data_IF_503532898728
#
_entry.id   IF_503532898728
#
_cell.length_a   1.000
_cell.length_b   1.000
_cell.length_c   1.000
_cell.angle_alpha   90.00
_cell.angle_beta   90.00
_cell.angle_gamma   90.00
#
_symmetry.space_group_name_H-M   'P 1'
#
loop_
_entity.id
_entity.type
_entity.pdbx_description
1 polymer ?
#
# COMPACT_ATOMS: atom_id res chain seq x y z
N UNK A 1 10.95 -1.79 -17.67
CA UNK A 1 9.67 -1.40 -17.32
C UNK A 1 9.44 0.06 -17.79
N UNK A 2 7.91 -0.12 -18.64
CA UNK A 2 7.72 1.29 -19.38
C UNK A 2 7.17 2.12 -17.87
N UNK A 3 7.10 2.58 -16.59
CA UNK A 3 6.67 2.80 -16.43
C UNK A 3 6.98 4.44 -15.72
N UNK A 4 5.73 5.41 -16.42
CA UNK A 4 5.99 6.72 -16.43
C UNK A 4 6.70 7.27 -14.93
N UNK A 5 7.23 8.62 -15.23
CA UNK A 5 7.73 8.88 -13.92
C UNK A 5 6.66 9.41 -13.37
N UNK A 6 7.07 9.50 -11.25
CA UNK A 6 6.12 10.24 -10.74
C UNK A 6 5.72 11.81 -11.05
N UNK A 7 4.05 12.16 -11.19
CA UNK A 7 4.15 13.77 -10.89
C UNK A 7 5.20 14.35 -9.87
N UNK A 8 4.59 13.45 -8.52
CA UNK A 8 5.24 14.25 -7.91
C UNK A 8 6.38 13.13 -6.92
N UNK A 9 7.78 13.72 -7.16
CA UNK A 9 8.70 13.32 -6.29
C UNK A 9 8.86 13.35 -4.82
N UNK A 10 8.84 13.04 -3.86
CA UNK A 10 9.13 13.95 -2.14
C UNK A 10 10.58 13.72 -1.89
N UNK A 11 11.99 13.16 -2.63
CA UNK A 11 13.10 12.92 -2.14
C UNK A 11 13.08 12.45 -0.92
N UNK A 12 12.09 12.03 0.17
CA UNK A 12 12.48 11.61 1.51
C UNK A 12 12.97 9.85 1.27
N UNK A 13 14.23 9.80 1.95
CA UNK A 13 14.54 8.58 1.63
C UNK A 13 15.56 8.13 3.27
N UNK A 14 15.70 9.07 3.79
CA UNK A 14 16.72 9.32 4.83
C UNK A 14 16.21 9.61 6.23
N UNK A 15 16.76 8.94 7.25
CA UNK A 15 16.52 8.78 8.50
C UNK A 15 15.81 7.89 9.17
N UNK A 16 15.56 8.17 10.53
CA UNK A 16 14.78 7.06 11.19
C UNK A 16 13.36 6.94 11.16
N UNK A 17 12.55 6.12 11.46
CA UNK A 17 11.39 5.90 11.08
C UNK A 17 10.50 7.01 11.39
N UNK A 18 10.36 7.16 12.43
CA UNK A 18 9.72 8.28 12.95
C UNK A 18 9.98 9.55 12.29
N UNK A 19 11.30 10.18 11.74
CA UNK A 19 11.56 11.32 10.98
C UNK A 19 11.16 11.17 9.82
N UNK A 20 11.31 9.78 8.96
CA UNK A 20 10.35 9.35 7.36
C UNK A 20 8.68 9.68 7.47
N UNK A 21 8.49 9.23 8.46
CA UNK A 21 7.36 8.90 8.74
C UNK A 21 6.92 10.95 8.98
N UNK A 22 7.48 11.34 9.48
CA UNK A 22 6.68 12.67 10.02
C UNK A 22 7.19 13.55 8.63
N UNK A 23 8.25 13.83 7.79
CA UNK A 23 8.20 13.93 6.92
C UNK A 23 7.69 14.06 5.29
N UNK A 24 7.02 12.42 5.07
CA UNK A 24 6.03 11.62 4.28
C UNK A 24 5.10 12.49 4.66
N UNK A 25 4.45 12.81 6.03
CA UNK A 25 3.26 13.37 6.26
C UNK A 25 2.89 14.77 5.70
N UNK A 26 3.46 15.46 6.27
CA UNK A 26 3.80 17.03 5.66
C UNK A 26 4.12 16.85 4.35
N UNK A 27 4.39 16.36 3.33
CA UNK A 27 5.14 16.73 1.71
C UNK A 27 3.60 15.80 1.46
N UNK A 28 3.41 14.65 1.90
CA UNK A 28 2.28 14.43 1.17
C UNK A 28 0.90 14.88 1.56
N UNK A 29 0.48 15.46 2.50
CA UNK A 29 -0.49 16.81 2.97
C UNK A 29 -0.21 17.68 1.75
N UNK A 30 0.78 18.44 1.32
CA UNK A 30 0.74 19.00 0.76
C UNK A 30 0.37 19.36 -0.93
N UNK A 31 0.77 17.74 -1.21
CA UNK A 31 0.14 17.27 -2.47
C UNK A 31 -1.63 17.36 -2.30
N UNK A 32 -2.22 16.67 -1.49
CA UNK A 32 -3.42 16.40 -1.15
C UNK A 32 -4.90 17.75 -1.01
N UNK A 33 -3.92 18.54 -0.72
CA UNK A 33 -4.51 20.18 -0.52
C UNK A 33 -4.41 20.58 -2.15
N UNK A 34 -3.17 20.70 -3.13
CA UNK A 34 -3.54 20.92 -4.37
C UNK A 34 -4.20 20.10 -5.04
N UNK A 35 -4.36 18.54 -5.29
CA UNK A 35 -4.90 17.66 -6.14
C UNK A 35 -6.55 17.62 -5.62
N UNK A 36 -6.35 17.65 -4.06
CA UNK A 36 -7.80 17.39 -3.99
C UNK A 36 -8.61 15.99 -4.13
N UNK A 37 -7.90 14.80 -4.02
CA UNK A 37 -8.53 13.53 -4.60
C UNK A 37 -9.83 12.89 -4.33
N UNK A 38 -10.59 12.38 -4.93
CA UNK A 38 -11.75 12.05 -4.38
C UNK A 38 -11.43 10.97 -3.34
N UNK A 39 -10.21 9.98 -3.46
CA UNK A 39 -10.31 9.23 -2.86
C UNK A 39 -8.31 8.99 -2.71
N UNK A 40 -7.68 8.53 -1.75
CA UNK A 40 -6.27 7.87 -1.71
C UNK A 40 -6.44 6.16 -1.36
N UNK A 41 -4.90 6.08 -2.79
CA UNK A 41 -4.77 4.99 -2.46
C UNK A 41 -3.37 4.76 -2.12
N UNK A 42 -3.07 3.83 -0.84
CA UNK A 42 -2.05 3.05 -0.54
C UNK A 42 -1.49 2.04 -0.58
N UNK A 43 -0.50 1.62 -0.45
CA UNK A 43 0.07 0.18 -0.99
C UNK A 43 1.01 -0.59 0.52
N UNK A 44 1.22 -2.18 0.46
CA UNK A 44 1.60 -2.23 1.69
C UNK A 44 1.98 -1.55 2.88
N UNK A 45 2.75 -1.75 3.60
CA UNK A 45 2.95 -1.60 4.86
C UNK A 45 4.48 -0.51 5.56
N UNK A 46 4.91 -0.18 4.19
CA UNK A 46 6.06 0.44 4.47
C UNK A 46 5.59 2.15 5.37
N UNK A 47 6.69 3.40 5.74
CA UNK A 47 6.40 4.13 6.38
C UNK A 47 5.65 5.45 5.45
N UNK A 48 5.45 5.40 4.22
CA UNK A 48 5.05 6.17 3.21
C UNK A 48 3.66 5.63 3.01
N UNK A 49 3.25 4.47 3.15
CA UNK A 49 1.50 3.77 3.70
C UNK A 49 1.44 4.18 4.75
N UNK A 50 1.80 4.57 5.87
CA UNK A 50 1.10 5.30 7.34
C UNK A 50 1.06 6.60 6.90
N UNK A 51 2.55 7.09 6.36
CA UNK A 51 2.04 8.72 6.16
C UNK A 51 1.34 9.09 5.20
N UNK A 52 0.76 8.51 4.06
CA UNK A 52 -0.29 8.73 3.54
C UNK A 52 -1.57 8.28 4.14
N UNK A 53 -2.01 7.52 4.77
CA UNK A 53 -3.07 7.21 5.15
C UNK A 53 -3.55 8.19 6.24
N UNK A 54 -2.43 8.91 7.20
CA UNK A 54 -2.28 9.92 8.23
C UNK A 54 -2.97 10.83 7.49
N UNK A 55 -2.27 11.16 6.46
CA UNK A 55 -2.82 12.65 6.13
C UNK A 55 -3.67 12.45 5.19
N UNK A 56 -4.07 11.60 4.81
CA UNK A 56 -5.70 11.47 3.91
C UNK A 56 -6.47 11.44 5.15
N UNK A 57 -6.55 10.63 6.18
CA UNK A 57 -7.83 10.61 7.11
C UNK A 57 -7.72 12.86 7.71
N UNK A 58 -6.58 13.17 7.73
CA UNK A 58 -6.70 14.31 8.57
C UNK A 58 -7.31 15.39 7.88
N UNK A 59 -7.68 15.23 6.23
CA UNK A 59 -7.96 15.76 5.41
C UNK A 59 -9.95 15.19 5.11
N UNK A 60 -9.91 14.28 5.27
CA UNK A 60 -11.58 13.51 5.51
C UNK A 60 -11.31 12.85 3.91
N UNK A 61 -10.34 12.57 2.79
CA UNK A 61 -10.14 11.82 1.87
C UNK A 61 -10.43 10.34 2.35
N UNK A 62 -11.24 9.42 1.96
CA UNK A 62 -11.18 8.40 1.80
C UNK A 62 -10.39 7.65 1.58
N UNK A 63 -10.03 6.43 2.07
CA UNK A 63 -8.81 5.33 1.72
C UNK A 63 -9.02 4.18 1.15
N UNK A 64 -8.28 4.16 -0.04
CA UNK A 64 -8.06 2.44 -0.43
C UNK A 64 -7.28 1.42 -0.05
N UNK A 65 -7.19 0.58 0.66
CA UNK A 65 -5.55 -0.06 1.34
C UNK A 65 -5.69 -1.56 0.05
N UNK A 66 -4.06 -1.55 -0.28
CA UNK A 66 -3.76 -2.41 -1.09
C UNK A 66 -3.12 -3.70 -0.02
N UNK A 67 -3.29 -4.77 -0.25
CA UNK A 67 -2.02 -5.43 0.80
C UNK A 67 -2.70 -5.81 2.12
N UNK A 68 -3.66 -5.67 2.62
CA UNK A 68 -3.86 -5.34 3.89
C UNK A 68 -4.19 -6.91 4.53
N UNK A 69 -4.52 -6.65 5.61
CA UNK A 69 -4.67 -7.88 6.68
C UNK A 69 -3.42 -8.89 7.04
N UNK A 70 -2.19 -8.84 6.05
CA UNK A 70 -1.23 -9.49 6.59
C UNK A 70 -0.38 -8.77 8.38
N UNK A 71 -0.79 -10.17 9.04
CA UNK A 71 0.43 -9.93 10.07
C UNK A 71 1.16 -11.09 10.31
N UNK A 72 2.26 -10.31 10.91
CA UNK A 72 3.47 -10.99 11.53
C UNK A 72 3.20 -11.05 12.88
N UNK A 73 2.78 -10.43 13.35
CA UNK A 73 2.23 -10.52 15.00
C UNK A 73 3.31 -10.13 15.86
N UNK A 74 4.64 -9.56 15.49
CA UNK A 74 5.74 -8.82 16.00
C UNK A 74 5.62 -7.81 16.17
N UNK A 75 4.82 -6.72 17.13
CA UNK A 75 5.08 -5.16 17.21
C UNK A 75 6.48 -4.45 17.41
N UNK A 76 7.59 -5.41 17.71
CA UNK A 76 9.04 -4.82 17.41
C UNK A 76 9.39 -4.59 15.95
N UNK A 77 8.13 -5.17 15.15
CA UNK A 77 8.82 -4.91 13.93
C UNK A 77 8.20 -3.44 13.24
N UNK A 78 8.30 -2.75 12.91
CA UNK A 78 7.67 -1.26 12.59
C UNK A 78 6.59 -1.16 11.28
N UNK A 79 7.19 -2.39 10.19
CA UNK A 79 6.14 -2.59 9.32
C UNK A 79 4.77 -3.37 9.89
N UNK A 80 4.96 -3.92 10.88
CA UNK A 80 3.73 -4.70 11.60
C UNK A 80 2.70 -3.44 11.66
N UNK A 81 3.39 -2.27 12.87
CA UNK A 81 2.78 -1.28 13.34
C UNK A 81 1.92 -0.22 12.05
N UNK A 82 3.03 -0.29 11.21
CA UNK A 82 2.25 0.57 10.22
C UNK A 82 0.90 -0.63 9.59
N UNK A 83 1.43 -1.64 8.89
CA UNK A 83 -0.28 -2.57 8.57
C UNK A 83 -1.29 -2.19 9.54
N UNK A 84 -0.98 -2.36 10.69
CA UNK A 84 -2.34 -2.30 11.65
C UNK A 84 -3.09 -0.93 12.06
N UNK A 85 -1.87 0.25 11.92
CA UNK A 85 -2.74 1.57 11.95
C UNK A 85 -3.34 1.90 10.60
N UNK A 86 -2.89 1.23 9.56
CA UNK A 86 -3.31 2.03 8.47
C UNK A 86 -4.45 1.44 7.74
N UNK A 87 -4.59 -0.49 8.28
CA UNK A 87 -5.68 -1.06 8.02
C UNK A 87 -6.55 -0.49 8.88
N UNK A 88 -6.68 0.21 9.93
CA UNK A 88 -7.98 0.90 10.87
C UNK A 88 -8.21 1.88 10.84
N UNK A 89 -7.47 2.51 9.84
CA UNK A 89 -7.87 4.04 8.77
C UNK A 89 -7.87 3.88 7.85
N UNK A 90 -8.47 2.83 7.33
CA UNK A 90 -8.84 2.64 5.98
C UNK A 90 -10.63 2.19 5.66
N UNK A 91 -10.84 3.06 4.86
CA UNK A 91 -12.56 3.09 4.52
C UNK A 91 -12.96 1.73 3.40
N UNK A 92 -11.96 1.36 2.24
CA UNK A 92 -11.75 0.21 1.33
C UNK A 92 -10.93 -0.61 1.87
N UNK A 93 -10.95 -1.71 1.92
CA UNK A 93 -9.36 -2.48 2.00
C UNK A 93 -9.44 -4.00 1.24
N UNK A 94 -8.43 -4.01 0.22
CA UNK A 94 -8.39 -4.95 -0.33
C UNK A 94 -7.32 -6.56 -0.05
N UNK A 95 -7.56 -7.40 0.30
CA UNK A 95 -7.00 -8.59 1.31
C UNK A 95 -6.74 -9.24 0.25
N UNK A 96 -5.47 -9.75 0.10
CA UNK A 96 -4.91 -10.60 -1.49
C UNK A 96 -5.18 -12.10 -0.67
N UNK A 97 -6.13 -12.71 0.91
CA UNK A 97 -6.01 -13.78 0.99
C UNK A 97 -6.91 -14.17 2.42
N UNK A 98 -7.61 -15.31 2.24
CA UNK A 98 -8.60 -15.73 3.28
C UNK A 98 -7.94 -15.84 4.53
N UNK A 99 -6.67 -15.72 4.83
CA UNK A 99 -5.76 -15.76 6.25
C UNK A 99 -5.88 -14.23 6.46
N UNK A 100 -5.47 -13.38 5.27
CA UNK A 100 -5.66 -11.69 5.89
C UNK A 100 -7.15 -10.89 6.34
N UNK A 101 -8.14 -11.38 5.48
CA UNK A 101 -9.56 -11.27 5.85
C UNK A 101 -9.73 -11.78 7.05
N UNK A 102 -9.40 -12.87 7.26
CA UNK A 102 -9.32 -13.42 8.99
C UNK A 102 -8.77 -12.49 10.07
N UNK A 103 -7.87 -12.30 9.86
CA UNK A 103 -7.07 -11.32 10.33
C UNK A 103 -7.95 -10.10 10.81
N UNK A 104 -8.30 -9.34 9.71
CA UNK A 104 -8.69 -8.09 10.09
C UNK A 104 -10.51 -8.27 10.75
N UNK A 105 -10.98 -9.30 10.55
CA UNK A 105 -12.30 -9.86 11.20
C UNK A 105 -11.97 -9.78 12.60
N UNK A 106 -10.94 -10.24 13.05
CA UNK A 106 -10.34 -10.63 14.15
C UNK A 106 -9.97 -9.57 15.16
N UNK A 107 -9.52 -8.39 14.14
CA UNK A 107 -9.75 -6.92 14.92
C UNK A 107 -10.82 -6.46 14.90
N UNK A 108 -12.19 -6.64 14.54
CA UNK A 108 -13.19 -5.97 14.85
C UNK A 108 -13.71 -5.40 13.42
N UNK A 109 -12.78 -5.12 12.61
CA UNK A 109 -12.60 -4.34 11.23
C UNK A 109 -14.16 -4.64 10.30
N UNK A 110 -15.21 -3.98 9.90
CA UNK A 110 -16.02 -3.89 9.49
C UNK A 110 -15.98 -4.90 8.11
N UNK A 111 -16.54 -5.94 8.05
CA UNK A 111 -16.69 -7.01 7.06
C UNK A 111 -17.07 -6.22 5.52
N UNK A 112 -17.92 -5.24 5.70
CA UNK A 112 -18.28 -4.07 4.43
C UNK A 112 -17.06 -3.54 3.91
N UNK A 113 -16.09 -3.30 4.69
CA UNK A 113 -14.87 -2.61 4.49
C UNK A 113 -13.94 -3.80 3.44
N UNK A 114 -14.21 -5.11 3.64
CA UNK A 114 -13.37 -5.70 3.05
C UNK A 114 -13.09 -6.46 1.73
N UNK A 115 -12.34 -6.73 0.72
CA UNK A 115 -12.54 -7.32 -0.35
C UNK A 115 -11.32 -8.18 -0.46
N UNK A 116 -11.57 -9.26 -0.82
CA UNK A 116 -10.50 -10.67 -1.34
C UNK A 116 -10.47 -10.38 -2.67
N UNK A 117 -9.14 -10.28 -2.93
CA UNK A 117 -8.77 -9.95 -4.12
C UNK A 117 -7.75 -9.99 -4.84
N UNK A 118 -7.21 -10.87 -3.85
CA UNK A 118 -6.04 -11.70 -4.87
C UNK A 118 -4.58 -10.89 -4.52
N UNK A 119 -3.85 -11.17 -5.47
CA UNK A 119 -2.13 -10.39 -5.20
C UNK A 119 -1.63 -9.75 -5.95
N UNK A 120 -1.33 -8.50 -6.01
CA UNK A 120 -0.61 -7.56 -6.60
C UNK A 120 0.56 -8.05 -7.67
N UNK A 121 1.26 -8.36 -6.77
CA UNK A 121 2.53 -9.40 -7.48
C UNK A 121 2.12 -10.71 -8.16
N UNK A 122 1.04 -11.20 -8.14
CA UNK A 122 0.86 -12.30 -9.17
C UNK A 122 0.35 -11.68 -10.29
N UNK A 123 -0.60 -10.67 -10.71
CA UNK A 123 -0.57 -9.95 -12.18
C UNK A 123 0.50 -9.81 -12.28
N UNK A 124 1.74 -8.67 -12.04
CA UNK A 124 2.57 -8.27 -11.98
C UNK A 124 3.31 -9.35 -12.87
N UNK A 125 3.65 -10.30 -12.34
CA UNK A 125 4.37 -11.71 -12.17
C UNK A 125 3.94 -12.14 -13.96
N UNK A 126 2.65 -12.15 -14.04
CA UNK A 126 1.88 -12.59 -15.45
C UNK A 126 2.37 -11.99 -16.44
N UNK A 127 2.13 -10.58 -16.24
CA UNK A 127 2.57 -9.40 -16.83
C UNK A 127 3.65 -9.13 -17.60
N UNK A 128 4.84 -9.53 -16.45
CA UNK A 128 6.15 -9.31 -17.19
C UNK A 128 6.83 -11.07 -17.48
N UNK A 129 6.33 -11.62 -17.51
CA UNK A 129 6.41 -13.30 -17.63
C UNK A 129 6.02 -13.04 -19.81
N UNK A 130 4.64 -12.62 -19.90
CA UNK A 130 4.19 -12.76 -21.07
C UNK A 130 5.54 -12.06 -22.10
N UNK A 131 5.89 -10.59 -21.17
CA UNK A 131 6.41 -9.97 -22.09
C UNK A 131 8.13 -10.47 -21.98
N UNK A 132 8.45 -11.16 -21.40
CA UNK A 132 9.86 -11.54 -21.30
C UNK A 132 9.62 -12.87 -22.76
N UNK A 133 9.19 -13.26 -22.70
CA UNK A 133 8.87 -14.45 -23.85
C UNK A 133 8.60 -13.55 -24.92
N UNK A 134 8.02 -12.64 -25.47
CA UNK A 134 7.84 -11.68 -26.87
C UNK A 134 9.05 -11.44 -26.93
N UNK A 135 9.96 -10.93 -25.92
CA UNK A 135 11.11 -10.36 -26.40
C UNK A 135 12.56 -11.10 -26.10
N UNK A 136 12.25 -12.49 -25.84
CA UNK A 136 13.04 -13.60 -26.47
C UNK A 136 12.60 -15.17 -26.21
N UNK A 137 11.59 -15.55 -27.11
CA UNK A 137 10.79 -16.52 -27.54
C UNK A 137 11.80 -17.79 -27.11
N UNK A 138 13.00 -17.87 -27.63
CA UNK A 138 13.77 -18.87 -27.70
C UNK A 138 14.91 -19.01 -26.18
N UNK A 139 14.86 -18.32 -25.16
CA UNK A 139 16.07 -18.12 -23.74
C UNK A 139 15.54 -20.14 -23.36
N UNK A 140 14.55 -20.20 -23.65
CA UNK A 140 13.79 -21.82 -22.87
C UNK A 140 15.01 -22.93 -23.71
N UNK A 141 15.87 -22.84 -24.29
CA UNK A 141 16.09 -24.02 -25.58
C UNK A 141 18.03 -23.80 -24.22
N UNK A 142 17.88 -24.30 -23.21
CA UNK A 142 19.10 -25.01 -23.17
C UNK A 142 19.72 -26.43 -23.80
#
# INVERSE_FOLDING_TARGET
MEIPKPDYHLGIVSGNHGQQTGRMLEAIQTVLIIEKPDWALVYGDTNSTLAGALAAVKRSIPIAHIEVGLRSFNRQMPEEINRVLTDHSSDLLFAPTEAAVNNLKKEGIDTNKIRLVGDVMYDAALFYGEESDRQCPNCWIF
#
